data_IF_168843279203
#
_entry.id   IF_168843279203
#
_cell.length_a   1.000
_cell.length_b   1.000
_cell.length_c   1.000
_cell.angle_alpha   90.00
_cell.angle_beta   90.00
_cell.angle_gamma   90.00
#
_symmetry.space_group_name_H-M   'P 1'
#
loop_
_entity.id
_entity.type
_entity.pdbx_description
1 polymer ?
#
# COMPACT_ATOMS: atom_id res chain seq x y z
N UNK A 1 0.79 -20.27 2.19
CA UNK A 1 2.02 -19.53 2.85
C UNK A 1 2.59 -18.30 1.93
N UNK A 2 1.89 -18.11 0.87
CA UNK A 2 2.90 -16.91 0.30
C UNK A 2 2.04 -15.48 0.53
N UNK A 3 0.80 -14.98 1.16
CA UNK A 3 0.24 -13.96 1.20
C UNK A 3 1.05 -13.03 1.90
N UNK A 4 2.02 -13.53 3.26
CA UNK A 4 2.73 -12.57 4.16
C UNK A 4 3.79 -11.79 3.52
N UNK A 5 4.89 -12.38 1.98
CA UNK A 5 5.72 -11.63 1.83
C UNK A 5 5.04 -10.38 1.03
N UNK A 6 3.83 -9.94 0.44
CA UNK A 6 3.21 -8.85 0.10
C UNK A 6 3.07 -7.95 1.17
N UNK A 7 2.54 -8.47 2.37
CA UNK A 7 2.23 -7.72 3.44
C UNK A 7 3.44 -6.84 3.92
N UNK A 8 4.60 -7.33 4.19
CA UNK A 8 5.39 -7.16 4.57
C UNK A 8 6.44 -5.73 3.59
N UNK A 9 6.20 -6.46 2.26
CA UNK A 9 6.87 -5.44 1.78
C UNK A 9 6.27 -4.04 1.27
N UNK A 10 4.43 -4.33 1.08
CA UNK A 10 4.10 -3.16 1.76
C UNK A 10 4.06 -1.92 2.62
N UNK A 11 4.14 -2.73 3.69
CA UNK A 11 4.43 -2.06 4.82
C UNK A 11 5.92 -1.33 5.11
N UNK A 12 6.82 -1.72 4.41
CA UNK A 12 8.13 -1.75 4.39
C UNK A 12 8.03 -0.33 3.26
N UNK A 13 7.15 -0.67 1.94
CA UNK A 13 7.19 0.33 1.19
C UNK A 13 6.38 1.96 1.57
N UNK A 14 5.46 1.35 2.28
CA UNK A 14 4.39 2.50 3.43
C UNK A 14 5.07 3.16 4.21
N UNK A 15 6.01 2.66 5.18
CA UNK A 15 7.22 3.55 5.97
C UNK A 15 8.15 4.32 5.19
N UNK A 16 8.58 3.55 3.65
CA UNK A 16 9.34 4.97 3.13
C UNK A 16 9.02 6.17 2.36
N UNK A 17 7.39 5.68 2.03
CA UNK A 17 6.64 6.66 1.61
C UNK A 17 6.37 7.96 2.35
N UNK A 18 5.72 7.46 3.96
CA UNK A 18 5.74 8.06 5.03
C UNK A 18 7.00 9.05 5.63
N UNK A 19 8.08 8.04 5.61
CA UNK A 19 9.29 9.07 6.09
C UNK A 19 9.51 10.51 5.02
N UNK A 20 9.15 9.78 3.54
CA UNK A 20 9.40 11.35 2.40
C UNK A 20 8.10 12.09 2.75
N UNK A 21 7.07 11.86 2.93
CA UNK A 21 5.85 12.72 3.60
C UNK A 21 6.47 13.46 4.56
N UNK A 22 6.52 12.84 5.46
CA UNK A 22 6.68 13.67 6.88
C UNK A 22 7.90 14.65 6.91
N UNK A 23 8.96 13.77 5.96
CA UNK A 23 10.22 15.12 5.60
C UNK A 23 10.03 16.43 5.04
N UNK A 24 9.14 16.06 3.86
CA UNK A 24 8.59 16.87 3.24
C UNK A 24 7.74 18.12 3.95
N UNK A 25 6.41 17.68 4.95
CA UNK A 25 5.63 18.68 5.14
C UNK A 25 6.83 19.31 6.51
N UNK A 26 7.74 18.53 7.15
CA UNK A 26 8.63 19.21 8.04
C UNK A 26 9.22 20.15 7.02
N UNK A 27 9.83 20.43 6.47
CA UNK A 27 10.74 21.15 5.06
C UNK A 27 9.39 22.11 4.65
N UNK A 28 8.51 22.04 4.35
CA UNK A 28 7.39 23.30 4.34
C UNK A 28 6.74 23.82 4.83
N UNK A 29 6.70 23.19 5.78
CA UNK A 29 5.79 23.85 7.21
C UNK A 29 6.87 25.02 7.87
N UNK A 30 8.08 24.66 8.10
CA UNK A 30 8.93 25.49 8.85
C UNK A 30 9.26 26.43 7.48
N UNK A 31 9.24 26.35 6.19
CA UNK A 31 9.69 27.03 5.34
C UNK A 31 8.44 28.35 5.24
N UNK A 32 7.15 27.69 5.16
CA UNK A 32 5.89 28.38 5.37
C UNK A 32 6.12 29.63 7.10
N UNK A 33 6.25 28.78 7.80
CA UNK A 33 6.89 30.01 9.20
C UNK A 33 7.68 30.47 8.93
N UNK A 34 9.15 30.74 8.34
CA UNK A 34 9.89 31.52 8.71
C UNK A 34 9.92 32.45 7.36
N UNK A 35 9.15 32.22 6.25
CA UNK A 35 8.54 33.31 5.33
C UNK A 35 7.41 33.91 5.50
N UNK A 36 6.23 33.55 6.15
CA UNK A 36 5.22 33.95 6.80
C UNK A 36 4.64 34.49 8.01
N UNK A 37 5.95 34.59 8.71
CA UNK A 37 6.11 34.89 10.70
C UNK A 37 4.95 33.83 11.17
N UNK A 38 4.18 33.27 10.93
CA UNK A 38 3.08 32.20 11.08
C UNK A 38 3.52 32.18 12.50
N UNK A 39 2.56 32.51 13.79
CA UNK A 39 2.51 31.89 15.23
C UNK A 39 2.71 31.10 15.27
N UNK A 40 3.11 30.01 14.51
CA UNK A 40 3.07 28.40 14.51
C UNK A 40 4.37 28.04 15.76
N UNK A 41 3.56 27.13 16.48
CA UNK A 41 4.70 26.98 17.80
C UNK A 41 5.71 25.35 17.31
N UNK A 42 6.92 26.61 16.50
CA UNK A 42 7.81 25.41 16.15
C UNK A 42 7.91 24.32 16.86
N UNK A 43 8.31 24.72 18.22
CA UNK A 43 8.71 23.33 19.02
C UNK A 43 8.00 22.49 19.26
N UNK A 44 6.40 22.43 19.56
CA UNK A 44 5.57 21.55 19.64
C UNK A 44 5.52 20.79 17.86
N UNK A 45 5.31 21.54 16.78
CA UNK A 45 5.44 21.07 15.62
C UNK A 45 6.55 20.07 15.44
N UNK A 46 7.87 20.49 16.06
CA UNK A 46 8.99 19.60 15.60
C UNK A 46 9.08 18.51 16.13
N UNK A 47 8.52 18.42 18.05
CA UNK A 47 8.13 17.58 18.20
C UNK A 47 7.18 16.34 18.43
N UNK A 48 5.97 16.90 17.34
CA UNK A 48 4.85 16.25 17.15
C UNK A 48 5.14 15.40 15.61
N UNK A 49 6.21 15.67 14.83
CA UNK A 49 6.78 14.98 13.77
C UNK A 49 7.83 14.09 14.10
N UNK A 50 8.84 14.71 15.26
CA UNK A 50 9.84 13.70 16.16
C UNK A 50 9.25 12.01 16.58
N UNK A 51 7.92 12.81 16.88
CA UNK A 51 7.16 11.68 17.87
C UNK A 51 6.50 10.95 16.55
N UNK A 52 5.88 11.31 16.00
CA UNK A 52 5.64 10.60 14.49
C UNK A 52 7.03 9.74 14.04
N UNK A 53 7.91 10.17 13.67
CA UNK A 53 9.19 9.17 13.11
C UNK A 53 9.23 7.97 13.86
N UNK A 54 9.48 8.48 15.33
CA UNK A 54 9.06 7.48 16.92
C UNK A 54 8.11 6.20 16.56
N UNK A 55 7.38 6.85 16.13
CA UNK A 55 5.53 5.82 16.10
C UNK A 55 6.03 4.70 14.65
N UNK A 56 6.41 5.60 13.82
CA UNK A 56 6.98 4.86 12.68
C UNK A 56 8.12 4.14 12.75
N UNK A 57 9.22 4.10 13.34
CA UNK A 57 9.96 3.00 13.97
C UNK A 57 9.82 1.82 15.15
N UNK A 58 9.14 2.32 16.05
CA UNK A 58 8.16 1.61 16.76
C UNK A 58 7.73 0.22 16.24
N UNK A 59 7.12 0.93 14.82
CA UNK A 59 6.35 -0.30 14.29
C UNK A 59 6.79 -1.12 13.66
N UNK A 60 7.63 -1.03 13.01
CA UNK A 60 8.54 -1.30 11.88
C UNK A 60 9.02 -2.54 13.04
N UNK A 61 9.75 -2.09 14.41
CA UNK A 61 10.38 -2.94 14.99
C UNK A 61 9.00 -4.14 15.51
N UNK A 62 7.80 -3.80 15.96
CA UNK A 62 7.38 -4.57 16.07
C UNK A 62 7.13 -5.59 15.05
N UNK A 63 6.76 -5.23 14.12
CA UNK A 63 6.82 -5.86 12.86
C UNK A 63 7.54 -7.06 12.97
N UNK A 64 9.03 -6.94 13.25
CA UNK A 64 10.11 -8.08 13.73
C UNK A 64 9.64 -8.84 14.83
N UNK A 65 8.76 -8.70 15.80
CA UNK A 65 8.59 -9.64 16.75
C UNK A 65 7.34 -9.99 17.23
N UNK A 66 6.02 -9.58 16.28
CA UNK A 66 4.62 -9.92 16.47
C UNK A 66 4.04 -10.18 15.00
N UNK A 67 3.73 -11.63 14.97
CA UNK A 67 3.02 -12.33 13.78
C UNK A 67 1.62 -11.64 13.55
N UNK A 68 0.51 -10.76 14.22
CA UNK A 68 -0.60 -10.65 13.85
C UNK A 68 -0.61 -8.91 13.14
N UNK A 69 -0.40 -9.48 11.97
CA UNK A 69 -0.76 -8.11 11.01
C UNK A 69 -1.43 -7.23 11.28
N UNK A 70 -2.83 -7.95 11.14
CA UNK A 70 -4.51 -7.04 11.31
C UNK A 70 -4.29 -6.03 12.80
N UNK A 71 -3.69 -6.27 13.63
CA UNK A 71 -3.99 -5.75 15.31
C UNK A 71 -3.09 -4.55 14.96
N UNK A 72 -1.47 -4.97 14.53
CA UNK A 72 -0.67 -3.86 13.85
C UNK A 72 -0.69 -2.53 13.21
N UNK A 73 -1.59 -3.24 11.92
CA UNK A 73 -2.35 -2.16 10.75
C UNK A 73 -3.57 -1.34 11.58
N UNK A 74 -4.09 -1.92 12.60
CA UNK A 74 -4.73 -1.13 12.71
C UNK A 74 -4.98 -0.04 13.84
N UNK A 75 -3.79 -0.89 14.86
CA UNK A 75 -2.62 0.41 15.66
C UNK A 75 -2.22 1.50 15.09
N UNK A 76 -1.41 1.05 13.98
CA UNK A 76 -0.95 2.28 12.94
C UNK A 76 -2.10 3.14 12.65
N UNK A 77 -2.72 2.93 11.85
CA UNK A 77 -3.95 3.72 11.10
C UNK A 77 -4.46 4.87 12.36
N UNK A 78 -4.86 3.64 13.50
CA UNK A 78 -5.28 4.86 14.55
C UNK A 78 -4.34 5.87 14.68
N UNK A 79 -3.45 5.49 15.44
CA UNK A 79 -1.93 6.29 15.52
C UNK A 79 -1.96 7.49 14.61
N UNK A 80 -2.18 7.05 13.42
CA UNK A 80 -1.56 7.76 12.54
C UNK A 80 -2.59 8.88 12.31
N UNK A 81 -3.98 8.38 12.61
CA UNK A 81 -4.66 9.31 12.64
C UNK A 81 -4.27 10.45 13.67
N UNK A 82 -4.71 9.62 15.54
CA UNK A 82 -4.53 11.18 16.43
C UNK A 82 -3.45 11.98 16.18
N UNK A 83 -2.05 11.57 15.23
CA UNK A 83 -1.13 12.22 15.06
C UNK A 83 -1.07 13.51 13.92
N UNK A 84 -1.77 12.95 12.42
CA UNK A 84 -2.68 13.74 11.68
C UNK A 84 -3.05 15.09 12.71
N UNK A 85 -4.46 14.84 13.23
CA UNK A 85 -4.93 15.46 13.98
C UNK A 85 -4.67 16.55 15.12
N UNK A 86 -3.07 16.01 16.02
CA UNK A 86 -2.41 16.81 16.52
C UNK A 86 -1.77 17.86 15.60
N UNK A 87 -1.06 17.38 14.22
CA UNK A 87 -0.09 18.63 13.98
C UNK A 87 -1.42 19.44 12.88
N UNK A 88 -2.27 18.83 12.27
CA UNK A 88 -3.39 19.70 11.89
C UNK A 88 -3.94 20.54 12.83
N UNK A 89 -4.30 20.31 14.22
CA UNK A 89 -4.92 21.65 15.50
C UNK A 89 -3.26 22.24 15.22
N UNK A 90 -2.21 22.02 15.73
CA UNK A 90 -0.79 22.96 15.61
C UNK A 90 -1.02 23.99 14.80
N UNK A 91 -0.94 23.41 13.63
CA UNK A 91 -0.65 24.22 12.11
C UNK A 91 -2.19 25.04 11.71
N UNK A 92 -3.27 25.05 12.99
CA UNK A 92 -4.25 26.36 12.42
C UNK A 92 -5.37 25.82 12.20
N UNK A 93 -5.37 24.15 12.23
CA UNK A 93 -6.71 23.33 11.91
C UNK A 93 -7.44 24.24 10.45
N UNK A 94 -8.43 25.21 10.23
CA UNK A 94 -9.17 25.34 9.52
C UNK A 94 -8.38 26.07 8.22
N UNK A 95 -6.63 26.40 8.78
CA UNK A 95 -5.87 27.27 7.68
C UNK A 95 -5.12 26.24 7.32
N UNK A 96 -5.30 25.02 7.56
CA UNK A 96 -3.90 24.08 7.67
C UNK A 96 -4.22 24.04 6.49
N UNK A 97 -2.94 23.54 5.70
CA UNK A 97 -2.96 22.85 4.56
C UNK A 97 -2.88 21.11 4.86
N UNK A 98 -3.01 20.88 6.15
CA UNK A 98 -2.59 19.26 6.18
C UNK A 98 -3.64 18.29 6.03
N UNK A 99 -4.89 19.27 5.81
CA UNK A 99 -6.22 18.11 6.01
C UNK A 99 -5.38 17.47 4.79
N UNK A 100 -4.94 17.58 3.44
CA UNK A 100 -5.06 16.32 2.82
C UNK A 100 -4.62 14.83 3.36
N UNK A 101 -3.84 15.28 3.96
CA UNK A 101 -3.62 14.08 5.10
C UNK A 101 -4.45 12.66 5.52
N UNK A 102 -5.71 13.68 5.95
CA UNK A 102 -6.67 12.57 6.21
C UNK A 102 -7.19 11.25 5.33
N UNK A 103 -7.34 12.01 3.96
CA UNK A 103 -7.64 11.09 2.74
C UNK A 103 -6.51 10.16 2.66
N UNK A 104 -5.36 10.30 2.69
CA UNK A 104 -4.16 9.60 2.36
C UNK A 104 -4.49 8.21 3.22
N UNK A 105 -4.64 8.55 4.84
CA UNK A 105 -4.70 7.62 5.84
C UNK A 105 -5.73 6.52 5.46
N UNK A 106 -6.99 7.12 4.70
CA UNK A 106 -8.23 6.46 4.60
C UNK A 106 -7.88 5.39 3.35
N UNK A 107 -6.68 6.02 2.84
CA UNK A 107 -6.61 5.11 1.19
C UNK A 107 -5.72 3.55 2.23
N UNK A 108 -4.68 4.10 2.98
CA UNK A 108 -3.75 2.89 3.57
C UNK A 108 -4.39 2.36 4.28
N UNK A 109 -5.69 2.91 4.81
CA UNK A 109 -6.59 2.06 5.66
C UNK A 109 -7.34 0.88 4.71
N UNK A 110 -7.83 1.14 3.71
CA UNK A 110 -8.34 0.69 2.58
C UNK A 110 -7.84 -0.71 1.98
N UNK A 111 -6.15 -0.19 1.65
CA UNK A 111 -4.98 -1.40 1.53
C UNK A 111 -5.05 -2.43 2.52
N UNK A 112 -4.34 -1.64 3.55
CA UNK A 112 -4.10 -2.64 4.98
C UNK A 112 -5.30 -3.25 5.43
N UNK A 113 -6.34 -2.69 5.38
CA UNK A 113 -7.91 -3.13 6.41
C UNK A 113 -8.86 -4.14 5.48
N UNK A 114 -9.36 -4.84 5.97
CA UNK A 114 -10.91 -5.26 5.20
C UNK A 114 -11.55 -4.29 4.77
N UNK A 115 -12.31 -4.09 3.83
CA UNK A 115 -13.36 -2.84 3.39
C UNK A 115 -14.48 -2.20 4.61
N UNK A 116 -14.17 -2.74 5.55
CA UNK A 116 -15.12 -2.42 6.71
C UNK A 116 -14.83 -0.88 7.53
N UNK A 117 -13.21 -1.23 7.69
CA UNK A 117 -12.67 -0.42 8.46
C UNK A 117 -11.91 0.46 7.50
N UNK A 118 -12.04 0.99 6.05
CA UNK A 118 -12.00 2.06 5.66
C UNK A 118 -12.93 3.16 5.61
N UNK A 119 -14.42 2.74 5.73
CA UNK A 119 -15.58 3.31 6.23
C UNK A 119 -15.18 4.09 7.68
N UNK A 120 -14.91 3.15 8.34
CA UNK A 120 -14.50 3.61 10.67
C UNK A 120 -13.66 4.35 9.97
N UNK A 121 -12.57 4.12 9.01
CA UNK A 121 -11.31 4.99 9.64
C UNK A 121 -11.91 6.85 8.94
N UNK A 122 -12.58 6.75 7.83
CA UNK A 122 -13.12 7.98 7.54
C UNK A 122 -14.02 8.52 8.49
N UNK A 123 -14.91 7.76 8.93
CA UNK A 123 -16.23 8.20 9.92
C UNK A 123 -15.44 8.90 11.54
N UNK A 124 -13.96 7.80 11.87
CA UNK A 124 -12.93 8.93 13.13
C UNK A 124 -12.52 9.80 12.06
N UNK A 125 -12.05 10.19 11.29
CA UNK A 125 -11.18 10.83 10.67
C UNK A 125 -11.92 12.31 10.22
N UNK A 126 -13.53 12.54 10.51
CA UNK A 126 -14.65 13.34 9.93
C UNK A 126 -14.81 14.07 11.71
N UNK A 127 -15.03 12.66 12.56
CA UNK A 127 -15.14 13.10 13.94
C UNK A 127 -14.15 14.14 14.71
N UNK A 128 -12.97 13.32 14.40
CA UNK A 128 -11.60 14.00 15.07
C UNK A 128 -11.14 15.53 14.18
N UNK A 129 -11.57 15.52 13.02
CA UNK A 129 -11.29 16.77 12.42
C UNK A 129 -12.80 17.36 12.87
N UNK A 130 -13.78 17.39 12.62
CA UNK A 130 -15.00 17.94 12.83
C UNK A 130 -14.85 18.80 14.06
N UNK A 131 -14.46 18.05 15.53
CA UNK A 131 -13.49 18.13 16.77
C UNK A 131 -12.65 18.90 16.78
N UNK A 132 -11.86 19.06 15.96
CA UNK A 132 -10.69 20.05 16.22
C UNK A 132 -11.21 21.55 15.61
N UNK A 133 -12.46 21.38 14.57
CA UNK A 133 -12.60 23.08 14.23
C UNK A 133 -13.65 23.05 15.23
N UNK A 134 -14.69 22.56 15.38
CA UNK A 134 -15.58 23.06 16.75
C UNK A 134 -14.90 23.51 17.91
N UNK A 135 -13.90 22.77 18.84
CA UNK A 135 -13.69 22.71 19.65
C UNK A 135 -12.38 24.69 19.59
N UNK A 136 -11.63 24.56 18.65
CA UNK A 136 -11.11 25.96 17.92
C UNK A 136 -12.06 26.95 18.06
N UNK A 137 -13.67 26.32 17.24
CA UNK A 137 -14.52 27.76 17.01
C UNK A 137 -14.89 28.15 18.29
N UNK A 138 -15.20 27.21 19.20
CA UNK A 138 -15.87 27.42 20.37
C UNK A 138 -15.07 28.41 21.35
N UNK A 139 -13.94 28.18 21.43
CA UNK A 139 -12.83 29.13 22.27
C UNK A 139 -12.51 27.76 23.31
N UNK A 140 -12.64 26.29 23.12
CA UNK A 140 -12.65 25.48 23.99
C UNK A 140 -10.86 25.46 24.11
N UNK A 141 -9.81 25.53 23.00
CA UNK A 141 -8.71 25.23 22.94
C UNK A 141 -8.04 26.36 22.23
N UNK A 142 -7.00 26.55 22.23
CA UNK A 142 -6.22 28.02 21.97
C UNK A 142 -6.39 27.59 20.16
N UNK A 143 -6.75 28.76 19.63
CA UNK A 143 -6.54 29.07 18.25
C UNK A 143 -5.41 29.20 17.79
N UNK A 144 -4.90 28.31 16.91
CA UNK A 144 -4.13 28.95 15.86
C UNK A 144 -4.01 29.55 14.39
N UNK A 145 -5.55 29.50 14.57
CA UNK A 145 -5.90 29.79 13.25
C UNK A 145 -5.75 31.28 12.65
N UNK A 146 -5.59 31.90 12.12
CA UNK A 146 -5.59 33.01 11.30
C UNK A 146 -6.91 33.51 11.00
N UNK A 147 -7.73 32.90 10.20
CA UNK A 147 -9.12 33.05 10.04
C UNK A 147 -9.71 32.33 10.94
N UNK A 148 -11.05 33.64 10.84
CA UNK A 148 -12.53 32.97 11.68
C UNK A 148 -13.29 32.93 10.37
N UNK A 149 -13.62 31.56 10.15
CA UNK A 149 -14.66 31.24 9.51
C UNK A 149 -16.04 31.76 9.68
N UNK A 150 -16.80 32.02 9.34
CA UNK A 150 -18.45 32.12 9.58
C UNK A 150 -18.89 30.92 9.60
N UNK A 151 -20.17 30.83 10.34
CA UNK A 151 -20.71 29.28 11.00
C UNK A 151 -20.95 28.80 9.71
N UNK A 152 -21.85 29.17 8.51
CA UNK A 152 -22.25 28.86 7.38
C UNK A 152 -21.04 28.30 6.85
N UNK A 153 -19.55 29.02 6.85
CA UNK A 153 -18.10 28.86 5.73
C UNK A 153 -17.40 27.24 6.58
N UNK A 154 -17.75 27.10 8.10
CA UNK A 154 -17.15 26.39 8.71
C UNK A 154 -18.17 24.56 8.46
N UNK A 155 -19.19 24.99 8.56
CA UNK A 155 -20.19 24.09 8.33
C UNK A 155 -19.98 23.25 6.62
N UNK A 156 -19.91 24.70 5.68
CA UNK A 156 -19.53 24.35 4.20
C UNK A 156 -17.92 23.33 3.79
N UNK A 157 -17.23 23.68 5.45
CA UNK A 157 -15.90 22.90 5.29
C UNK A 157 -16.24 21.64 5.58
N UNK A 158 -17.02 21.62 6.79
CA UNK A 158 -17.36 20.18 7.47
C UNK A 158 -18.00 19.61 6.86
N UNK A 159 -19.08 19.62 6.05
CA UNK A 159 -20.09 19.34 4.96
C UNK A 159 -18.81 18.61 3.59
N UNK A 160 -18.38 19.38 3.07
CA UNK A 160 -17.11 19.17 1.95
C UNK A 160 -16.21 17.55 1.99
N UNK A 161 -15.97 17.98 3.57
CA UNK A 161 -14.69 16.98 4.11
C UNK A 161 -15.17 15.72 4.21
N UNK A 162 -16.41 16.14 5.04
CA UNK A 162 -17.68 14.33 5.18
C UNK A 162 -18.23 13.93 3.82
N UNK A 163 -18.07 14.20 2.87
CA UNK A 163 -18.02 13.70 1.23
C UNK A 163 -17.20 13.25 0.94
N UNK A 164 -16.05 14.30 0.78
CA UNK A 164 -14.54 13.85 0.66
C UNK A 164 -14.33 12.51 0.97
N UNK A 165 -14.10 12.52 2.12
CA UNK A 165 -13.69 11.28 3.44
C UNK A 165 -14.61 9.80 2.43
N UNK A 166 -15.44 10.11 2.75
CA UNK A 166 -16.86 8.93 2.15
C UNK A 166 -16.50 8.69 1.02
N UNK A 167 -16.21 9.35 0.24
CA UNK A 167 -16.22 9.11 -1.51
C UNK A 167 -14.45 8.53 -1.68
N UNK A 168 -13.45 8.91 -1.00
CA UNK A 168 -12.37 8.18 -0.76
C UNK A 168 -12.10 7.05 -0.21
N UNK A 169 -12.87 7.07 1.08
CA UNK A 169 -13.08 5.81 1.70
C UNK A 169 -13.61 4.25 0.75
N UNK A 170 -14.99 4.73 -0.10
CA UNK A 170 -15.59 4.21 -1.10
C UNK A 170 -14.60 3.85 -2.56
N UNK A 171 -14.22 4.85 -3.14
CA UNK A 171 -13.24 4.69 -3.87
C UNK A 171 -12.24 4.11 -3.98
N UNK A 172 -10.91 4.05 -2.94
CA UNK A 172 -9.89 3.45 -2.33
C UNK A 172 -10.44 2.07 -2.18
N UNK A 173 -11.35 1.72 -1.19
CA UNK A 173 -11.94 0.54 -0.49
C UNK A 173 -12.28 -0.39 -1.94
N UNK A 174 -13.06 0.24 -3.05
CA UNK A 174 -13.33 -0.65 -4.51
C UNK A 174 -12.25 -1.00 -5.07
N UNK A 175 -11.12 0.02 -5.05
CA UNK A 175 -9.70 -0.57 -6.01
C UNK A 175 -9.09 -1.27 -5.14
N UNK A 176 -8.84 -1.52 -4.25
CA UNK A 176 -8.01 -2.45 -3.03
C UNK A 176 -9.04 -3.58 -3.30
N UNK A 177 -10.46 -3.77 -3.26
CA UNK A 177 -10.95 -4.89 -3.23
C UNK A 177 -10.99 -5.74 -5.07
N UNK A 178 -11.14 -4.76 -5.58
CA UNK A 178 -10.72 -5.11 -7.15
C UNK A 178 -9.46 -5.38 -7.58
N UNK A 179 -8.31 -5.01 -6.90
CA UNK A 179 -6.45 -5.16 -6.76
C UNK A 179 -6.66 -6.71 -6.31
N UNK A 180 -7.34 -6.89 -5.01
CA UNK A 180 -7.36 -8.05 -4.49
C UNK A 180 -8.26 -9.41 -5.54
N UNK A 181 -9.20 -8.76 -6.27
CA UNK A 181 -9.85 -9.64 -7.03
C UNK A 181 -8.75 -10.85 -8.00
N UNK A 182 -8.27 -9.17 -8.62
CA UNK A 182 -7.23 -9.40 -10.21
C UNK A 182 -6.62 -10.63 -9.55
N UNK A 183 -5.52 -10.37 -8.36
CA UNK A 183 -4.64 -10.92 -7.79
C UNK A 183 -4.95 -12.60 -7.72
N UNK A 184 -5.69 -12.89 -7.00
CA UNK A 184 -6.27 -14.40 -6.71
C UNK A 184 -6.80 -14.91 -8.36
N UNK A 185 -7.27 -14.43 -9.17
CA UNK A 185 -7.51 -14.64 -10.29
C UNK A 185 -5.83 -14.92 -11.17
N UNK A 186 -5.16 -13.61 -11.11
CA UNK A 186 -3.57 -14.31 -11.84
C UNK A 186 -3.12 -15.54 -10.87
N UNK A 187 -3.13 -15.62 -9.89
CA UNK A 187 -2.63 -16.66 -8.98
C UNK A 187 -3.55 -18.14 -9.62
N UNK A 188 -4.79 -18.20 -10.17
CA UNK A 188 -5.48 -19.48 -10.45
C UNK A 188 -5.07 -19.76 -12.13
N UNK A 189 -5.09 -18.63 -12.57
CA UNK A 189 -4.72 -18.80 -13.89
C UNK A 189 -2.89 -19.35 -14.48
N UNK A 190 -2.44 -18.52 -13.90
CA UNK A 190 -1.09 -19.02 -13.70
C UNK A 190 -0.74 -20.79 -13.12
N UNK A 191 -1.60 -21.08 -11.90
CA UNK A 191 -1.28 -22.12 -11.64
C UNK A 191 -2.09 -23.60 -12.70
N UNK A 192 -3.02 -23.00 -13.67
CA UNK A 192 -3.97 -23.86 -14.28
C UNK A 192 -2.91 -23.52 -15.67
N UNK A 193 -1.74 -22.85 -15.70
CA UNK A 193 -1.17 -22.46 -17.36
C UNK A 193 0.55 -23.78 -16.21
N UNK A 194 0.78 -23.56 -15.52
CA UNK A 194 1.87 -24.62 -15.06
C UNK A 194 1.46 -26.09 -15.10
N UNK A 195 0.15 -26.51 -14.04
CA UNK A 195 -0.63 -27.84 -14.57
C UNK A 195 -0.50 -28.28 -16.12
N UNK A 196 -1.18 -27.49 -16.70
CA UNK A 196 -0.87 -27.71 -18.62
C UNK A 196 0.31 -27.78 -18.97
N UNK A 197 1.24 -27.52 -18.90
CA UNK A 197 2.76 -27.76 -19.27
C UNK A 197 2.70 -28.85 -18.32
N UNK A 198 3.36 -29.14 -17.73
CA UNK A 198 3.28 -29.95 -16.69
C UNK A 198 2.51 -31.79 -17.17
N UNK A 199 1.35 -31.55 -17.49
CA UNK A 199 0.81 -32.20 -18.39
C UNK A 199 1.17 -32.90 -19.64
N UNK A 200 1.38 -31.29 -20.48
CA UNK A 200 2.26 -31.36 -21.90
C UNK A 200 3.42 -32.46 -22.16
N UNK A 201 4.32 -32.02 -20.74
CA UNK A 201 5.38 -32.36 -20.67
C UNK A 201 5.56 -33.89 -20.33
N UNK A 202 4.74 -34.65 -19.52
CA UNK A 202 4.42 -35.84 -19.28
C UNK A 202 3.60 -36.66 -20.41
N UNK A 203 2.99 -36.04 -21.15
CA UNK A 203 2.64 -36.52 -22.21
C UNK A 203 3.59 -36.73 -23.45
N UNK A 204 4.25 -35.98 -23.77
CA UNK A 204 5.14 -35.98 -24.75
C UNK A 204 6.34 -36.77 -24.38
N UNK A 205 6.65 -37.09 -22.98
CA UNK A 205 7.57 -38.01 -21.99
C UNK A 205 7.23 -39.61 -22.08
N UNK A 206 5.52 -39.70 -21.70
CA UNK A 206 5.30 -41.00 -21.91
C UNK A 206 5.06 -41.73 -22.84
N UNK A 207 4.69 -41.27 -24.53
CA UNK A 207 4.33 -41.27 -25.97
C UNK A 207 5.75 -42.73 -26.17
N UNK A 208 5.20 -43.55 -26.75
CA UNK A 208 5.90 -44.63 -26.65
C UNK A 208 6.75 -45.05 -28.30
N UNK A 209 6.47 -43.94 -29.16
CA UNK A 209 7.51 -43.32 -30.12
C UNK A 209 8.38 -42.64 -29.51
N UNK A 210 9.42 -42.36 -30.46
CA UNK A 210 10.52 -41.67 -30.32
C UNK A 210 9.78 -40.60 -30.61
N UNK A 211 9.86 -38.76 -30.32
CA UNK A 211 9.65 -37.85 -30.83
C UNK A 211 11.19 -37.20 -30.45
N UNK A 212 11.57 -36.21 -32.09
CA UNK A 212 12.08 -35.38 -31.60
C UNK A 212 11.65 -33.93 -32.15
N UNK A 213 11.94 -32.68 -32.02
CA UNK A 213 11.41 -31.53 -32.52
C UNK A 213 12.53 -31.25 -32.58
N UNK A 214 12.81 -30.45 -33.70
CA UNK A 214 14.12 -29.34 -34.12
C UNK A 214 13.97 -27.90 -34.36
N UNK A 215 14.62 -26.84 -33.99
CA UNK A 215 14.06 -25.57 -34.42
C UNK A 215 14.21 -25.47 -36.08
N UNK A 216 14.14 -24.21 -36.27
CA UNK A 216 14.25 -23.82 -37.67
C UNK A 216 15.88 -23.99 -38.29
N UNK A 217 16.49 -23.67 -37.44
CA UNK A 217 18.10 -23.79 -37.54
C UNK A 217 18.32 -25.17 -38.04
N UNK A 218 17.44 -26.39 -37.62
CA UNK A 218 17.66 -27.89 -38.03
C UNK A 218 18.38 -28.25 -36.54
N UNK A 219 18.31 -27.65 -35.34
CA UNK A 219 19.02 -27.91 -34.06
C UNK A 219 18.05 -29.01 -33.52
N UNK A 220 18.33 -29.64 -32.71
CA UNK A 220 17.72 -30.88 -31.56
C UNK A 220 17.00 -29.66 -30.99
N UNK A 221 15.63 -29.73 -29.94
CA UNK A 221 15.39 -28.46 -28.93
C UNK A 221 14.58 -29.47 -28.23
N UNK A 222 14.00 -30.28 -28.85
CA UNK A 222 13.51 -31.78 -27.66
C UNK A 222 13.51 -33.40 -27.92
N UNK A 223 14.12 -34.01 -27.10
CA UNK A 223 13.50 -35.74 -27.27
C UNK A 223 13.39 -36.17 -25.92
N UNK A 224 12.25 -36.76 -26.64
CA UNK A 224 11.32 -37.50 -25.50
C UNK A 224 12.08 -38.77 -25.11
N UNK A 225 11.43 -39.44 -24.10
CA UNK A 225 12.01 -40.43 -23.39
C UNK A 225 12.15 -41.50 -24.24
N UNK A 226 11.62 -42.08 -24.74
CA UNK A 226 11.34 -43.02 -26.00
C UNK A 226 11.89 -43.04 -27.14
N UNK A 227 12.70 -41.82 -27.45
CA UNK A 227 13.58 -41.20 -28.28
C UNK A 227 14.89 -41.61 -28.03
N UNK A 228 15.32 -41.11 -26.52
CA UNK A 228 16.62 -41.20 -25.81
C UNK A 228 16.91 -43.29 -25.89
N UNK A 229 15.86 -43.92 -25.73
CA UNK A 229 15.95 -45.08 -25.38
C UNK A 229 16.08 -45.83 -26.90
N UNK A 230 15.46 -45.33 -27.96
CA UNK A 230 15.58 -45.75 -29.13
C UNK A 230 17.23 -45.52 -29.70
N UNK A 231 17.59 -44.18 -29.65
CA UNK A 231 19.14 -43.90 -30.11
C UNK A 231 19.97 -43.88 -29.23
N UNK A 232 19.79 -44.66 -27.79
CA UNK A 232 20.83 -45.01 -26.69
C UNK A 232 21.96 -43.97 -26.24
N UNK A 233 21.23 -42.48 -26.90
CA UNK A 233 21.93 -41.29 -26.35
C UNK A 233 20.76 -41.01 -25.25
N UNK A 234 22.08 -39.91 -24.29
CA UNK A 234 20.76 -39.18 -22.94
C UNK A 234 20.67 -37.68 -23.79
N UNK A 235 19.99 -37.49 -23.65
CA UNK A 235 19.10 -35.77 -23.69
C UNK A 235 19.85 -34.73 -23.91
N UNK A 236 21.17 -35.06 -22.86
CA UNK A 236 22.21 -33.55 -22.60
C UNK A 236 23.09 -33.68 -24.29
N UNK A 237 23.18 -35.31 -24.51
CA UNK A 237 24.03 -35.31 -25.70
C UNK A 237 23.50 -34.97 -27.20
N UNK A 238 22.49 -35.04 -27.30
CA UNK A 238 21.39 -34.60 -28.33
C UNK A 238 20.95 -33.18 -28.63
N UNK A 239 20.17 -32.30 -27.28
CA UNK A 239 20.16 -31.46 -27.13
C UNK A 239 21.12 -30.29 -27.70
N UNK A 240 20.61 -29.37 -28.94
CA UNK A 240 21.17 -28.58 -29.97
C UNK A 240 22.40 -29.25 -30.52
N UNK A 241 22.53 -30.24 -31.07
CA UNK A 241 23.12 -31.14 -32.32
C UNK A 241 22.08 -30.81 -33.62
N UNK A 242 23.02 -31.16 -34.62
CA UNK A 242 21.81 -31.10 -35.83
C UNK A 242 21.67 -32.06 -35.84
N UNK A 243 20.13 -32.40 -36.00
CA UNK A 243 19.40 -33.05 -36.52
C UNK A 243 19.79 -34.58 -37.37
N UNK A 244 20.76 -33.94 -38.95
CA UNK A 244 20.96 -34.58 -39.88
C UNK A 244 22.43 -35.37 -39.37
N UNK A 245 23.08 -35.33 -38.31
CA UNK A 245 23.75 -35.84 -37.14
C UNK A 245 23.56 -37.69 -36.91
N UNK A 246 22.15 -37.26 -36.52
CA UNK A 246 21.36 -38.79 -36.17
C UNK A 246 21.07 -39.99 -36.99
#
# INVERSE_FOLDING_TARGET
MHSMFNERLWLAWLVKARIIILTFLLGIELAIARLTLSPLPVRLFITSILLWYAFALFYVVLLSFWEEHRIQSLLQVLTDLALVTLVVYITGGVDSSLNFLYPLIIIVSSILLPRSWSYLTAALAFILYGTVLELTYFGIVPSYSTTHPELGALQAIIFVNLFAYLAVAYLAGLLAAKLRQVDVKLKHTRGALQNLQAVHENIIQSISGGLITTGLDGHITLVNTAGQKLLEYSEDDLLGQPVHRL
#
